data_IF_450062626127
#
_entry.id   IF_450062626127
#
_cell.length_a   1.000
_cell.length_b   1.000
_cell.length_c   1.000
_cell.angle_alpha   90.00
_cell.angle_beta   90.00
_cell.angle_gamma   90.00
#
_symmetry.space_group_name_H-M   'P 1'
#
loop_
_entity.id
_entity.type
_entity.pdbx_description
1 polymer ?
#
# COMPACT_ATOMS: atom_id res chain seq x y z
N UNK A 1 7.15 -5.65 1.64
CA UNK A 1 8.23 -6.21 0.62
C UNK A 1 9.40 -5.34 0.19
N UNK A 2 9.13 -4.84 -0.78
CA UNK A 2 10.12 -3.44 -1.30
C UNK A 2 11.37 -3.47 -0.01
N UNK A 3 10.70 -2.87 1.21
CA UNK A 3 11.75 -2.18 1.97
C UNK A 3 12.74 -3.50 2.23
N UNK A 4 12.16 -4.09 3.02
CA UNK A 4 12.19 -5.46 3.60
C UNK A 4 13.80 -5.97 2.73
N UNK A 5 13.55 -6.20 1.01
CA UNK A 5 14.42 -6.76 0.31
C UNK A 5 16.03 -5.48 0.51
N UNK A 6 14.76 -4.09 0.49
CA UNK A 6 16.26 -3.20 0.36
C UNK A 6 17.11 -2.99 1.70
N UNK A 7 16.52 -3.28 2.09
CA UNK A 7 17.21 -3.42 3.74
C UNK A 7 18.06 -4.30 3.94
N UNK A 8 17.74 -5.81 3.59
CA UNK A 8 18.69 -6.78 2.88
C UNK A 8 19.60 -6.31 2.43
N UNK A 9 19.96 -6.02 1.15
CA UNK A 9 20.34 -5.28 -0.17
C UNK A 9 21.66 -4.35 0.42
N UNK A 10 21.19 -3.47 1.55
CA UNK A 10 22.15 -2.66 2.19
C UNK A 10 22.76 -3.19 3.14
N UNK A 11 22.43 -4.24 4.12
CA UNK A 11 23.22 -5.00 5.02
C UNK A 11 24.39 -5.34 4.44
N UNK A 12 24.01 -6.31 3.24
CA UNK A 12 25.01 -7.10 2.54
C UNK A 12 26.00 -6.19 1.84
N UNK A 13 25.99 -4.45 1.97
CA UNK A 13 27.10 -3.86 1.39
C UNK A 13 26.65 -3.12 0.46
N UNK A 14 25.49 -3.43 -0.69
CA UNK A 14 25.68 -3.42 -1.67
C UNK A 14 24.21 -1.86 -1.79
N UNK A 15 24.54 -1.23 -2.91
CA UNK A 15 23.68 0.39 -2.45
C UNK A 15 22.49 0.60 -2.93
N UNK A 16 21.26 0.72 -2.59
CA UNK A 16 20.21 0.73 -3.01
C UNK A 16 19.97 2.18 -3.98
N UNK A 17 19.73 2.92 -4.86
CA UNK A 17 19.50 4.04 -5.81
C UNK A 17 18.30 4.55 -5.38
N UNK A 18 16.98 3.84 -4.77
CA UNK A 18 15.75 4.48 -5.03
C UNK A 18 15.08 3.49 -4.56
N UNK A 19 13.92 3.36 -3.49
CA UNK A 19 12.95 2.75 -3.03
C UNK A 19 11.71 3.52 -3.11
N UNK A 20 10.90 2.79 -3.90
CA UNK A 20 9.35 3.40 -4.12
C UNK A 20 8.46 2.70 -3.49
N UNK A 21 7.42 3.79 -3.04
CA UNK A 21 6.43 2.91 -1.92
C UNK A 21 4.67 3.48 -3.05
N UNK A 22 4.36 2.65 -3.42
CA UNK A 22 3.35 2.75 -4.22
C UNK A 22 1.82 2.47 -3.41
N UNK A 23 1.07 3.31 -2.71
CA UNK A 23 0.23 3.43 -2.08
C UNK A 23 0.27 2.27 -1.13
N UNK A 24 1.53 2.40 -0.45
CA UNK A 24 1.73 1.10 0.51
C UNK A 24 1.79 1.91 2.12
N UNK A 25 0.88 1.18 3.02
CA UNK A 25 1.08 1.87 4.33
C UNK A 25 2.42 1.25 5.03
N UNK A 26 2.57 2.31 6.29
CA UNK A 26 3.84 1.97 6.92
C UNK A 26 3.62 0.06 7.60
N UNK A 27 4.85 -0.64 7.31
CA UNK A 27 4.63 -1.85 7.82
C UNK A 27 4.61 -2.16 9.55
N UNK A 28 5.24 -1.01 10.47
CA UNK A 28 5.24 -1.37 11.45
C UNK A 28 3.63 -0.73 12.55
N UNK A 29 3.58 -1.89 13.29
CA UNK A 29 2.05 -2.33 13.99
C UNK A 29 1.39 -2.35 12.98
N UNK A 30 1.38 -2.70 11.60
CA UNK A 30 0.01 -3.65 10.84
C UNK A 30 -1.13 -4.32 11.24
N UNK A 31 -2.05 -4.13 11.73
CA UNK A 31 -3.19 -4.92 12.18
C UNK A 31 -3.35 -5.94 10.56
N UNK A 32 -4.01 -7.20 10.93
CA UNK A 32 -3.70 -7.94 9.24
C UNK A 32 -5.79 -7.56 9.04
N UNK A 33 -5.25 -7.35 7.65
CA UNK A 33 -6.96 -7.18 7.50
C UNK A 33 -7.83 -8.26 7.74
N UNK A 34 -8.86 -8.13 7.74
CA UNK A 34 -9.95 -9.25 7.82
C UNK A 34 -10.54 -9.62 6.87
N UNK A 35 -10.35 -11.25 6.93
CA UNK A 35 -11.09 -11.63 5.61
C UNK A 35 -12.38 -11.06 4.54
N UNK A 36 -13.05 -10.40 5.69
CA UNK A 36 -14.47 -9.54 5.05
C UNK A 36 -14.38 -8.81 4.42
N UNK A 37 -13.31 -8.22 4.47
CA UNK A 37 -12.72 -6.70 3.16
C UNK A 37 -12.43 -7.39 2.16
N UNK A 38 -11.54 -8.65 2.11
CA UNK A 38 -11.03 -8.91 0.54
C UNK A 38 -12.66 -9.69 -0.38
N UNK A 39 -13.12 -10.39 0.13
CA UNK A 39 -14.86 -10.80 0.16
C UNK A 39 -15.49 -9.67 -0.11
N UNK A 40 -15.67 -8.76 -0.07
CA UNK A 40 -16.18 -7.78 0.04
C UNK A 40 -15.86 -7.17 -1.12
N UNK A 41 -14.31 -6.76 -1.69
CA UNK A 41 -13.75 -6.28 -2.48
C UNK A 41 -14.04 -7.45 -3.75
N UNK A 42 -14.12 -8.64 -3.74
CA UNK A 42 -14.74 -9.85 -4.77
C UNK A 42 -16.17 -9.26 -5.34
N UNK A 43 -16.87 -9.07 -4.21
CA UNK A 43 -18.40 -8.76 -4.50
C UNK A 43 -18.95 -7.57 -4.83
N UNK A 44 -17.67 -6.99 -4.71
CA UNK A 44 -18.11 -5.01 -5.83
C UNK A 44 -17.44 -5.04 -7.45
N UNK A 45 -16.71 -6.21 -7.51
CA UNK A 45 -15.85 -6.93 -8.60
C UNK A 45 -14.86 -5.74 -8.96
N UNK A 46 -13.86 -5.37 -7.80
CA UNK A 46 -12.50 -5.03 -7.48
C UNK A 46 -11.66 -5.56 -7.72
N UNK A 47 -11.58 -7.15 -7.77
CA UNK A 47 -10.60 -8.34 -7.81
C UNK A 47 -10.32 -8.43 -9.57
N UNK A 48 -9.52 -9.49 -9.32
CA UNK A 48 -9.67 -10.26 -10.64
C UNK A 48 -10.23 -9.50 -11.78
N UNK A 49 -11.29 -9.77 -12.23
CA UNK A 49 -11.59 -9.59 -14.10
C UNK A 49 -12.44 -8.50 -14.12
N UNK A 50 -12.55 -7.83 -12.62
CA UNK A 50 -13.55 -6.48 -12.22
C UNK A 50 -14.72 -6.87 -12.27
N UNK A 51 -15.18 -8.01 -12.60
CA UNK A 51 -16.62 -8.54 -12.43
C UNK A 51 -16.99 -9.24 -11.00
N UNK A 52 -18.25 -8.90 -10.51
CA UNK A 52 -18.61 -9.56 -8.62
C UNK A 52 -18.42 -11.18 -9.15
N UNK A 53 -17.95 -11.54 -8.04
CA UNK A 53 -17.78 -12.90 -8.42
C UNK A 53 -16.55 -13.41 -9.32
N UNK A 54 -15.68 -12.57 -10.41
CA UNK A 54 -15.06 -13.02 -11.22
C UNK A 54 -13.50 -13.57 -10.83
N UNK A 55 -13.36 -13.09 -9.19
CA UNK A 55 -12.42 -14.05 -9.07
C UNK A 55 -11.55 -14.89 -9.09
N UNK A 56 -10.52 -15.06 -9.91
CA UNK A 56 -9.93 -16.58 -9.54
C UNK A 56 -9.74 -17.60 -8.17
N UNK A 57 -10.45 -18.32 -7.91
CA UNK A 57 -10.22 -18.99 -6.78
C UNK A 57 -9.09 -19.19 -5.48
N UNK A 58 -7.93 -19.16 -6.37
CA UNK A 58 -6.74 -18.57 -5.94
C UNK A 58 -6.36 -17.42 -5.00
N UNK A 59 -6.83 -16.53 -5.57
CA UNK A 59 -6.41 -14.90 -5.51
C UNK A 59 -6.50 -14.36 -4.05
N UNK A 60 -8.11 -15.38 -3.81
CA UNK A 60 -8.33 -14.28 -2.27
C UNK A 60 -7.57 -15.22 -1.13
N UNK A 61 -6.92 -16.78 -1.09
CA UNK A 61 -6.77 -17.43 -0.37
C UNK A 61 -4.93 -16.59 -0.66
N UNK A 62 -4.29 -16.23 -1.75
CA UNK A 62 -3.14 -15.55 -2.15
C UNK A 62 -2.78 -14.22 -1.31
N UNK A 63 -4.29 -13.60 -0.80
CA UNK A 63 -4.42 -12.17 0.01
C UNK A 63 -3.70 -13.07 1.39
N UNK A 64 -4.80 -14.11 1.86
CA UNK A 64 -4.97 -14.10 3.07
C UNK A 64 -3.48 -14.68 3.95
N UNK A 65 -2.82 -15.60 2.86
CA UNK A 65 -1.35 -15.93 2.81
C UNK A 65 -0.13 -14.89 3.06
N UNK A 66 -0.54 -14.02 1.88
CA UNK A 66 0.77 -12.94 2.29
C UNK A 66 0.14 -11.91 3.67
N UNK A 67 -1.22 -11.41 4.23
CA UNK A 67 -1.32 -11.38 4.92
C UNK A 67 -0.58 -11.66 6.29
N UNK A 68 -0.96 -13.40 6.41
CA UNK A 68 -0.15 -14.24 7.68
C UNK A 68 1.19 -14.44 7.64
N UNK A 69 2.03 -13.54 6.45
CA UNK A 69 3.09 -13.64 6.44
C UNK A 69 3.57 -12.52 6.57
N UNK A 70 2.81 -11.51 6.48
CA UNK A 70 3.11 -9.93 7.25
C UNK A 70 3.14 -9.96 8.89
N UNK A 71 1.97 -11.08 9.17
CA UNK A 71 1.63 -10.79 10.90
C UNK A 71 2.90 -11.16 11.63
N UNK A 72 3.67 -11.48 11.32
CA UNK A 72 4.95 -12.08 12.18
C UNK A 72 6.12 -11.19 12.16
N UNK A 73 6.36 -10.78 10.60
CA UNK A 73 6.86 -9.55 10.28
C UNK A 73 7.26 -8.24 11.47
N UNK A 74 8.21 -8.43 12.13
CA UNK A 74 8.47 -6.80 12.83
C UNK A 74 10.09 -6.29 12.58
N UNK A 75 9.66 -5.13 11.50
CA UNK A 75 10.24 -4.12 10.55
C UNK A 75 11.39 -3.39 11.39
N UNK A 76 12.88 -3.60 11.41
CA UNK A 76 13.77 -2.55 11.87
C UNK A 76 13.92 -1.65 11.22
N UNK A 77 14.06 -0.38 11.44
CA UNK A 77 14.88 0.54 10.55
C UNK A 77 15.93 0.04 10.04
N UNK A 78 16.48 0.48 8.61
CA UNK A 78 17.53 1.19 8.14
C UNK A 78 18.62 2.39 8.85
N UNK A 79 19.81 1.51 8.91
CA UNK A 79 20.86 2.77 9.00
C UNK A 79 20.76 4.01 8.37
N UNK A 80 20.45 5.27 8.67
CA UNK A 80 20.18 6.20 8.29
C UNK A 80 21.53 6.75 7.21
N UNK A 81 22.95 6.00 7.13
CA UNK A 81 24.08 6.36 6.30
C UNK A 81 24.07 5.82 4.92
N UNK A 82 23.31 4.64 4.73
CA UNK A 82 22.83 3.87 3.94
C UNK A 82 21.71 3.48 3.82
N UNK A 83 20.62 4.28 4.08
CA UNK A 83 18.85 4.10 3.45
C UNK A 83 18.84 4.69 2.39
N UNK A 84 18.22 4.60 1.13
CA UNK A 84 17.89 5.10 0.05
C UNK A 84 16.91 6.00 0.02
N UNK A 85 17.33 7.05 -1.05
CA UNK A 85 16.46 8.12 -1.65
C UNK A 85 14.35 7.52 -1.49
N UNK A 86 13.86 7.99 -1.27
CA UNK A 86 12.68 7.32 -1.10
C UNK A 86 11.44 8.13 -1.96
N UNK A 87 10.59 7.58 -2.98
CA UNK A 87 9.73 8.29 -3.30
C UNK A 87 8.86 7.47 -3.28
N UNK A 88 7.38 8.32 -1.91
CA UNK A 88 6.11 7.65 -1.41
C UNK A 88 5.28 8.23 -2.56
N UNK A 89 4.23 7.47 -3.00
CA UNK A 89 3.00 7.90 -4.02
C UNK A 89 1.78 7.92 -3.40
N UNK A 90 1.23 8.25 -2.88
CA UNK A 90 -0.05 8.34 -2.25
C UNK A 90 -1.44 8.68 -3.39
N UNK A 91 -2.56 7.76 -2.94
CA UNK A 91 -3.61 7.89 -3.86
C UNK A 91 -4.80 8.86 -2.88
N UNK A 92 -5.37 9.91 -3.62
CA UNK A 92 -6.26 10.68 -2.84
C UNK A 92 -7.69 9.66 -1.85
N UNK A 93 -8.60 8.59 -3.11
CA UNK A 93 -9.27 8.06 -2.54
C UNK A 93 -9.35 6.98 -2.27
N UNK A 94 -10.30 6.96 -1.11
CA UNK A 94 -10.44 5.39 -0.78
C UNK A 94 -11.30 4.57 -1.77
N UNK A 95 -11.29 3.46 -1.28
CA UNK A 95 -12.38 2.45 -1.84
C UNK A 95 -14.04 2.73 -1.98
N UNK A 96 -14.48 2.92 -1.00
CA UNK A 96 -15.58 3.69 -0.29
C UNK A 96 -15.31 5.22 0.31
N UNK A 97 -15.35 5.91 -1.18
CA UNK A 97 -15.27 7.97 -0.98
C UNK A 97 -16.53 8.35 0.11
N UNK A 98 -17.26 8.12 -0.77
CA UNK A 98 -18.38 8.43 0.11
C UNK A 98 -19.44 7.97 1.11
N UNK A 99 -20.28 8.66 1.80
CA UNK A 99 -20.96 8.14 2.94
C UNK A 99 -21.89 7.36 2.33
N UNK A 100 -22.34 7.15 1.63
CA UNK A 100 -23.47 6.12 0.85
C UNK A 100 -22.89 4.90 0.01
N UNK A 101 -21.29 5.08 -0.03
CA UNK A 101 -20.61 3.78 -0.38
C UNK A 101 -21.25 1.96 -0.18
N UNK A 102 -21.32 1.60 -0.43
CA UNK A 102 -21.25 -0.37 0.00
C UNK A 102 -20.06 0.19 0.93
N UNK A 103 -20.01 -0.76 1.92
CA UNK A 103 -19.17 -0.77 2.63
C UNK A 103 -19.06 -2.15 3.32
N UNK A 104 -18.29 -2.94 3.81
CA UNK A 104 -18.04 -4.69 4.31
C UNK A 104 -18.91 -4.37 5.30
N UNK A 105 -19.49 -5.69 5.72
CA UNK A 105 -20.25 -5.96 6.71
C UNK A 105 -19.52 -5.50 8.00
N UNK A 106 -20.02 -5.14 9.23
CA UNK A 106 -19.83 -4.48 10.43
C UNK A 106 -18.80 -6.44 10.81
N UNK A 107 -17.69 -6.03 11.66
CA UNK A 107 -17.21 -7.04 12.05
C UNK A 107 -17.60 -7.26 13.64
N UNK A 108 -16.69 -7.33 14.44
CA UNK A 108 -16.70 -7.84 15.69
C UNK A 108 -15.57 -6.70 16.42
N UNK A 109 -16.26 -5.40 16.74
CA UNK A 109 -15.41 -4.25 17.26
C UNK A 109 -15.00 -3.27 16.49
N UNK A 110 -14.14 -2.53 16.40
CA UNK A 110 -13.59 -1.60 15.60
C UNK A 110 -12.81 -2.33 14.47
N UNK A 111 -13.46 -1.88 13.51
CA UNK A 111 -12.43 -1.78 12.20
C UNK A 111 -10.67 -1.63 12.07
N UNK A 112 -10.19 -2.09 12.07
CA UNK A 112 -8.66 -2.02 12.12
C UNK A 112 -8.20 -0.75 11.34
N UNK A 113 -6.59 -0.42 11.86
CA UNK A 113 -6.32 1.13 11.40
C UNK A 113 -6.05 0.42 9.75
N UNK A 114 -5.60 -0.21 8.90
CA UNK A 114 -5.15 -0.42 7.48
C UNK A 114 -6.46 -0.59 6.53
N UNK A 115 -7.75 -1.42 7.38
CA UNK A 115 -8.92 -1.33 6.57
C UNK A 115 -9.51 0.08 6.55
N UNK A 116 -9.83 1.55 7.56
CA UNK A 116 -10.08 2.28 7.89
C UNK A 116 -9.21 2.98 6.29
N UNK A 117 -8.00 3.28 6.43
CA UNK A 117 -6.90 3.24 5.36
C UNK A 117 -7.41 3.25 3.92
N UNK A 118 -7.57 1.83 3.73
CA UNK A 118 -7.73 1.42 2.41
C UNK A 118 -9.53 1.90 2.41
N UNK A 119 -10.58 2.17 2.97
CA UNK A 119 -11.83 2.38 2.58
C UNK A 119 -12.06 3.79 2.57
N UNK A 120 -11.54 4.93 3.35
CA UNK A 120 -11.38 5.85 3.49
C UNK A 120 -10.55 6.73 2.90
N UNK A 121 -10.92 8.55 2.19
CA UNK A 121 -10.32 8.87 1.16
C UNK A 121 -8.93 9.51 2.03
N UNK A 122 -8.15 9.96 1.61
CA UNK A 122 -6.66 9.91 2.56
C UNK A 122 -6.38 11.58 2.41
N UNK A 123 -6.08 12.59 3.24
CA UNK A 123 -6.26 13.92 3.03
C UNK A 123 -4.95 14.17 3.92
N UNK A 124 -3.65 13.21 4.43
CA UNK A 124 -2.78 13.61 4.82
C UNK A 124 -1.75 12.65 3.69
N UNK A 125 -0.81 12.99 3.56
CA UNK A 125 0.26 12.69 2.20
C UNK A 125 1.72 12.96 3.00
N UNK A 126 2.08 12.58 4.01
CA UNK A 126 3.76 12.76 4.52
C UNK A 126 4.00 10.88 4.72
N UNK A 127 4.87 10.91 5.20
CA UNK A 127 5.58 9.91 5.87
C UNK A 127 4.79 8.33 5.87
N UNK A 128 3.26 8.83 6.65
CA UNK A 128 2.38 7.65 7.05
C UNK A 128 3.41 6.48 7.79
N UNK A 129 3.91 7.29 8.86
CA UNK A 129 4.83 5.92 9.75
C UNK A 129 5.84 5.44 9.16
N UNK A 130 5.94 6.17 7.98
CA UNK A 130 7.72 5.09 7.32
C UNK A 130 8.82 6.02 8.17
N UNK A 131 8.92 6.91 8.29
CA UNK A 131 10.00 7.75 9.08
C UNK A 131 10.43 7.30 10.15
N UNK A 132 9.71 6.21 10.84
CA UNK A 132 10.48 5.30 11.78
C UNK A 132 10.93 4.46 11.69
N UNK A 133 11.26 4.28 10.00
CA UNK A 133 12.13 3.01 9.18
C UNK A 133 13.21 3.01 8.44
N UNK A 134 13.02 5.08 7.48
CA UNK A 134 13.64 5.38 7.01
C UNK A 134 13.97 7.39 7.26
N UNK A 135 15.22 7.87 7.10
CA UNK A 135 15.34 9.02 7.59
C UNK A 135 14.36 9.89 7.07
N UNK A 136 13.59 11.03 7.07
CA UNK A 136 12.39 11.89 6.81
C UNK A 136 12.55 12.85 5.65
N UNK A 137 13.94 13.25 6.07
CA UNK A 137 14.50 14.11 4.59
C UNK A 137 14.98 13.15 3.54
N UNK A 138 14.65 11.77 3.77
CA UNK A 138 14.78 11.14 2.07
C UNK A 138 13.79 10.97 1.23
N UNK A 139 12.55 11.50 1.58
CA UNK A 139 11.26 11.30 1.10
C UNK A 139 10.78 12.07 0.18
N UNK A 140 10.48 11.90 -1.15
CA UNK A 140 9.52 12.66 -1.84
C UNK A 140 8.34 12.20 -2.06
N UNK A 141 7.36 12.95 -1.72
CA UNK A 141 5.96 12.57 -1.54
C UNK A 141 5.50 12.87 -3.38
N UNK A 142 4.08 12.08 -3.93
CA UNK A 142 3.97 12.47 -4.74
C UNK A 142 2.62 12.19 -4.89
N UNK A 143 1.08 12.81 -5.21
CA UNK A 143 -0.37 12.25 -5.02
C UNK A 143 -0.09 12.33 -6.27
N UNK A 144 -1.74 11.48 -6.12
CA UNK A 144 -2.75 11.21 -7.57
C UNK A 144 -3.70 10.65 -7.04
N UNK A 145 -4.86 10.88 -8.15
CA UNK A 145 -5.99 10.66 -8.02
C UNK A 145 -6.36 8.86 -8.28
N UNK A 146 -7.62 8.40 -8.28
CA UNK A 146 -7.98 6.97 -7.43
C UNK A 146 -7.25 6.54 -6.51
N UNK A 147 -8.16 5.00 -6.10
CA UNK A 147 -7.90 4.05 -4.96
C UNK A 147 -6.57 3.65 -5.30
N UNK A 148 -6.48 2.68 -3.78
CA UNK A 148 -5.41 1.62 -3.99
C UNK A 148 -5.18 0.58 -5.15
N UNK A 149 -6.61 0.54 -5.51
CA UNK A 149 -6.56 -0.69 -7.20
C UNK A 149 -6.62 0.53 -7.85
N UNK A 150 -7.79 1.29 -7.97
CA UNK A 150 -7.94 1.83 -9.63
C UNK A 150 -6.35 2.52 -9.82
N UNK A 151 -5.52 3.29 -9.22
CA UNK A 151 -4.36 4.00 -9.53
C UNK A 151 -3.80 2.62 -10.86
N UNK A 152 -3.85 1.60 -10.90
CA UNK A 152 -3.32 0.66 -11.58
C UNK A 152 -4.00 0.76 -13.00
N UNK A 153 -4.94 1.57 -13.46
CA UNK A 153 -5.78 1.22 -14.15
C UNK A 153 -5.70 2.86 -15.48
N UNK A 154 -6.01 2.19 -16.62
CA UNK A 154 -6.51 3.61 -17.33
C UNK A 154 -5.26 4.51 -17.26
N UNK A 155 -6.09 5.42 -17.07
CA UNK A 155 -5.38 7.01 -17.06
C UNK A 155 -4.40 6.99 -15.85
N UNK A 156 -5.23 6.56 -15.15
CA UNK A 156 -4.38 6.81 -13.19
C UNK A 156 -3.18 5.76 -13.28
N UNK A 157 -3.16 4.74 -14.22
CA UNK A 157 -1.61 4.14 -14.59
C UNK A 157 -0.76 4.86 -14.97
N UNK A 158 -1.45 5.72 -16.60
CA UNK A 158 -0.45 6.49 -17.24
C UNK A 158 0.05 7.41 -16.15
N UNK A 159 -0.80 7.83 -15.38
CA UNK A 159 -0.44 9.16 -14.79
C UNK A 159 1.01 8.66 -13.06
N UNK A 160 0.23 7.30 -12.58
CA UNK A 160 1.79 6.40 -12.00
C UNK A 160 2.73 6.23 -12.69
N UNK A 161 2.64 6.28 -13.98
CA UNK A 161 4.40 5.65 -14.43
C UNK A 161 4.79 7.07 -14.17
N UNK A 162 4.35 8.12 -14.99
CA UNK A 162 5.03 9.63 -15.06
C UNK A 162 4.89 9.85 -13.99
N UNK A 163 4.89 9.57 -12.38
CA UNK A 163 5.62 10.16 -11.41
C UNK A 163 6.76 8.92 -10.91
N UNK A 164 6.34 7.87 -11.43
CA UNK A 164 7.54 6.88 -11.07
C UNK A 164 8.68 7.71 -11.83
N UNK A 165 8.65 7.86 -12.86
CA UNK A 165 9.94 8.33 -14.19
C UNK A 165 10.12 8.92 -13.84
N UNK A 166 9.58 10.55 -13.07
CA UNK A 166 9.88 11.73 -12.39
C UNK A 166 10.77 11.64 -10.87
N UNK A 167 10.40 10.72 -10.23
CA UNK A 167 11.09 10.61 -9.13
C UNK A 167 11.79 9.56 -8.94
N UNK A 168 12.07 8.57 -10.22
CA UNK A 168 13.39 7.81 -10.47
C UNK A 168 14.23 8.63 -11.57
N UNK A 169 14.12 9.73 -11.95
CA UNK A 169 14.76 10.78 -12.81
C UNK A 169 15.12 9.65 -14.15
N UNK A 170 14.29 9.21 -14.84
CA UNK A 170 14.74 8.38 -15.59
C UNK A 170 14.01 9.22 -16.89
#
# INVERSE_FOLDING_TARGET
MAYEVAQQIVNSGDKVESLVLIDAPCPVALDPLPARLHIFFDQIGLLGTGKPGGTPGWLLPHFASAIQNLKDYDPVPMDPSKAPPVLAIWCTDGVCPNPDDPRPPPGEGEDPAPMKWLLNNRTVFDDNGWAQLLPKENFEYAVMGGNHFTMMKGEHGTTLGKLIQKGLKL
#
